data_IF_491472793939
#
_entry.id   IF_491472793939
#
_cell.length_a   1.000
_cell.length_b   1.000
_cell.length_c   1.000
_cell.angle_alpha   90.00
_cell.angle_beta   90.00
_cell.angle_gamma   90.00
#
_symmetry.space_group_name_H-M   'P 1'
#
loop_
_entity.id
_entity.type
_entity.pdbx_description
1 polymer ?
#
# COMPACT_ATOMS: atom_id res chain seq x y z
N UNK A 1 -37.86 -39.17 3.13
CA UNK A 1 -36.98 -40.10 1.87
C UNK A 1 -36.31 -38.92 0.78
N UNK A 2 -34.83 -39.48 0.38
CA UNK A 2 -34.07 -38.40 -0.15
C UNK A 2 -33.98 -38.79 -1.97
N UNK A 3 -33.60 -37.78 -2.47
CA UNK A 3 -33.39 -38.15 -3.60
C UNK A 3 -32.15 -36.78 -4.26
N UNK A 4 -30.88 -37.24 -3.49
CA UNK A 4 -30.04 -36.38 -4.89
C UNK A 4 -29.67 -36.76 -6.11
N UNK A 5 -29.36 -35.50 -6.92
CA UNK A 5 -29.34 -35.71 -8.60
C UNK A 5 -27.57 -34.74 -8.52
N UNK A 6 -26.51 -35.57 -9.25
CA UNK A 6 -25.55 -34.82 -8.97
C UNK A 6 -25.25 -34.31 -10.82
N UNK A 7 -24.12 -33.28 -10.59
CA UNK A 7 -23.24 -33.25 -12.05
C UNK A 7 -24.13 -32.69 -13.60
N UNK A 8 -23.17 -32.09 -14.08
CA UNK A 8 -21.72 -31.68 -14.43
C UNK A 8 -21.70 -30.57 -15.88
N UNK A 9 -20.90 -29.94 -16.85
CA UNK A 9 -20.30 -29.12 -16.40
C UNK A 9 -20.38 -27.72 -17.32
N UNK A 10 -19.98 -27.00 -17.18
CA UNK A 10 -18.60 -26.11 -17.86
C UNK A 10 -18.30 -24.85 -17.62
N UNK A 11 -17.03 -24.41 -17.20
CA UNK A 11 -15.92 -23.98 -17.97
C UNK A 11 -16.63 -22.83 -19.28
N UNK A 12 -15.44 -21.63 -18.66
CA UNK A 12 -15.38 -20.43 -19.75
C UNK A 12 -14.52 -20.06 -18.97
N UNK A 13 -13.40 -20.19 -19.23
CA UNK A 13 -11.75 -20.35 -18.76
C UNK A 13 -11.72 -18.12 -19.89
N UNK A 14 -11.44 -17.58 -18.95
CA UNK A 14 -11.20 -16.64 -19.29
C UNK A 14 -10.04 -16.05 -18.07
N UNK A 15 -9.08 -16.23 -18.64
CA UNK A 15 -7.68 -16.08 -18.24
C UNK A 15 -7.56 -14.63 -18.57
N UNK A 16 -7.55 -13.76 -17.51
CA UNK A 16 -7.40 -12.68 -17.22
C UNK A 16 -5.69 -13.07 -17.53
N UNK A 17 -4.64 -12.11 -18.46
CA UNK A 17 -3.47 -11.64 -18.44
C UNK A 17 -3.09 -11.31 -16.36
N UNK A 18 -2.63 -12.64 -16.12
CA UNK A 18 -1.33 -12.45 -14.56
C UNK A 18 -0.91 -11.25 -14.59
N UNK A 19 -1.63 -10.22 -13.19
CA UNK A 19 -0.94 -9.26 -13.54
C UNK A 19 0.04 -9.23 -12.78
N UNK A 20 1.36 -8.97 -13.49
CA UNK A 20 2.99 -9.22 -12.44
C UNK A 20 2.14 -8.99 -10.99
N UNK A 21 1.97 -9.53 -10.00
CA UNK A 21 1.47 -9.17 -8.24
C UNK A 21 3.19 -9.14 -8.20
N UNK A 22 2.90 -8.00 -8.07
CA UNK A 22 4.66 -7.14 -7.14
C UNK A 22 5.27 -8.24 -6.06
N UNK A 23 5.99 -8.74 -5.75
CA UNK A 23 6.13 -9.33 -4.53
C UNK A 23 5.88 -8.62 -2.97
N UNK A 24 4.93 -9.54 -2.64
CA UNK A 24 3.82 -9.08 -1.70
C UNK A 24 4.85 -8.92 -0.50
N UNK A 25 5.65 -7.48 -0.14
CA UNK A 25 6.51 -7.45 0.48
C UNK A 25 5.95 -7.38 1.92
N UNK A 26 6.32 -8.74 2.90
CA UNK A 26 5.37 -8.28 3.97
C UNK A 26 5.58 -7.10 4.91
N UNK A 27 5.48 -5.92 4.68
CA UNK A 27 6.05 -4.56 5.70
C UNK A 27 4.95 -5.00 6.63
N UNK A 28 5.36 -4.45 7.77
CA UNK A 28 4.57 -3.90 8.71
C UNK A 28 4.46 -2.60 8.70
N UNK A 29 2.97 -2.07 8.51
CA UNK A 29 2.20 -0.49 8.36
C UNK A 29 2.39 -0.66 9.65
N UNK A 30 3.65 0.44 9.78
CA UNK A 30 3.72 1.52 11.22
C UNK A 30 3.18 2.83 11.37
N UNK A 31 1.76 2.91 11.71
CA UNK A 31 1.59 3.96 11.86
C UNK A 31 2.20 5.50 12.50
N UNK A 32 3.13 6.35 11.32
CA UNK A 32 3.57 7.72 12.29
C UNK A 32 2.88 8.03 12.87
N UNK A 33 2.92 8.53 14.30
CA UNK A 33 2.34 8.83 15.37
C UNK A 33 3.09 10.33 15.97
N UNK A 34 3.94 10.46 16.05
CA UNK A 34 4.88 11.08 16.25
C UNK A 34 5.36 12.39 15.25
N UNK A 35 5.00 13.33 14.74
CA UNK A 35 5.73 13.79 13.90
C UNK A 35 5.99 15.24 14.47
N UNK A 36 6.98 16.53 14.00
CA UNK A 36 6.58 17.61 14.10
C UNK A 36 6.12 18.29 12.80
N UNK A 37 6.12 19.45 12.66
CA UNK A 37 5.84 20.12 11.83
C UNK A 37 6.18 21.85 11.85
N UNK A 38 6.33 22.12 11.01
CA UNK A 38 6.29 24.03 11.22
C UNK A 38 5.74 24.56 9.69
N UNK A 39 5.13 26.14 9.89
CA UNK A 39 4.38 26.62 8.73
C UNK A 39 5.04 27.65 8.67
N UNK A 40 4.94 28.39 7.48
CA UNK A 40 5.16 29.52 6.72
C UNK A 40 4.26 30.01 6.28
N UNK A 41 3.74 31.11 5.58
CA UNK A 41 2.49 31.77 4.58
C UNK A 41 2.70 30.89 3.56
N UNK A 42 3.89 30.47 3.08
CA UNK A 42 4.31 29.79 1.93
C UNK A 42 4.40 28.10 1.59
N UNK A 43 4.91 27.28 2.55
CA UNK A 43 4.69 26.07 2.63
C UNK A 43 4.88 25.88 4.36
N UNK A 44 4.40 24.13 4.32
CA UNK A 44 4.34 23.52 5.57
C UNK A 44 5.36 22.47 4.97
N UNK A 45 6.36 22.40 6.38
CA UNK A 45 7.68 21.24 6.80
C UNK A 45 7.25 20.15 7.59
N UNK A 46 7.09 18.87 6.92
CA UNK A 46 7.42 18.23 8.13
C UNK A 46 8.34 17.07 8.54
N UNK A 47 8.56 17.16 9.64
CA UNK A 47 9.73 16.48 10.24
C UNK A 47 9.30 14.71 11.25
N UNK A 48 10.01 13.92 10.55
CA UNK A 48 9.60 12.13 10.91
C UNK A 48 10.99 11.93 11.44
N UNK A 49 10.94 11.60 12.57
CA UNK A 49 12.21 10.75 12.70
C UNK A 49 11.98 9.16 12.73
N UNK A 50 12.75 8.27 11.46
CA UNK A 50 12.79 6.60 11.40
C UNK A 50 14.26 6.56 11.71
N UNK A 51 13.93 5.79 12.18
CA UNK A 51 15.55 5.09 12.95
C UNK A 51 16.06 4.22 11.83
N UNK A 52 17.16 4.63 11.32
CA UNK A 52 18.11 4.07 9.96
C UNK A 52 17.48 4.50 8.91
N UNK A 53 17.04 5.30 8.69
CA UNK A 53 16.25 6.12 7.25
C UNK A 53 16.92 6.59 6.47
N UNK A 54 18.67 6.77 7.29
CA UNK A 54 20.09 6.98 6.40
C UNK A 54 20.40 5.85 5.34
N UNK A 55 19.74 4.77 5.75
CA UNK A 55 20.44 3.17 5.02
C UNK A 55 19.39 3.09 4.16
N UNK A 56 17.84 3.75 4.48
CA UNK A 56 17.24 3.29 3.29
C UNK A 56 17.83 3.82 2.32
N UNK A 57 17.38 3.58 1.03
CA UNK A 57 17.83 3.74 -0.55
C UNK A 57 16.23 4.36 -0.53
N UNK A 58 17.05 5.48 -1.58
CA UNK A 58 15.96 7.01 -1.77
C UNK A 58 14.21 6.39 -2.77
N UNK A 59 14.88 5.46 -3.68
CA UNK A 59 13.48 4.57 -4.16
C UNK A 59 12.90 4.20 -3.17
N UNK A 60 13.28 3.15 -2.15
CA UNK A 60 12.07 3.12 -1.54
C UNK A 60 11.30 4.24 -0.55
N UNK A 61 11.58 5.75 -0.45
CA UNK A 61 10.96 6.40 0.37
C UNK A 61 9.75 7.09 -0.87
N UNK A 62 8.72 7.09 -0.79
CA UNK A 62 7.90 7.24 -1.59
C UNK A 62 7.19 8.55 -0.48
N UNK A 63 6.70 9.44 -1.16
CA UNK A 63 5.85 10.74 -0.62
C UNK A 63 4.67 10.66 -1.70
N UNK A 64 3.28 10.57 -1.25
CA UNK A 64 2.41 10.97 -1.79
C UNK A 64 1.54 12.39 -1.20
N UNK A 65 1.28 13.04 -2.34
CA UNK A 65 0.77 14.59 -1.79
C UNK A 65 -0.59 14.78 -2.41
N UNK A 66 -1.60 14.79 -1.15
CA UNK A 66 -3.00 15.32 -1.95
C UNK A 66 -3.44 16.70 -1.53
N UNK A 67 -4.52 17.41 -2.27
CA UNK A 67 -4.81 18.68 -1.82
C UNK A 67 -5.12 18.68 -0.46
N UNK A 68 -5.51 18.02 0.10
CA UNK A 68 -5.92 18.18 1.49
C UNK A 68 -5.13 17.03 2.74
N UNK A 69 -4.37 15.88 2.44
CA UNK A 69 -3.97 14.98 3.02
C UNK A 69 -3.13 14.34 2.30
N UNK A 70 -1.75 13.84 3.41
CA UNK A 70 -0.74 13.38 2.67
C UNK A 70 -0.97 11.70 2.98
N UNK A 71 -0.65 10.48 1.81
CA UNK A 71 -0.67 9.22 2.24
C UNK A 71 0.75 8.94 2.34
N UNK A 72 0.44 7.72 3.62
CA UNK A 72 2.05 7.13 3.74
C UNK A 72 1.87 5.78 3.43
#
# INVERSE_FOLDING_TARGET
MQQKSQKKPELLDNERPAAVVPPITTGLIMKISNYGWDQSDKFVKIYITLMGVLQVPIENVQVHFTESFIEH
#
